data_IF_870902156563
#
_entry.id   IF_870902156563
#
_cell.length_a   1.000
_cell.length_b   1.000
_cell.length_c   1.000
_cell.angle_alpha   90.00
_cell.angle_beta   90.00
_cell.angle_gamma   90.00
#
_symmetry.space_group_name_H-M   'P 1'
#
loop_
_entity.id
_entity.type
_entity.pdbx_description
1 polymer ?
#
# COMPACT_ATOMS: atom_id res chain seq x y z
N UNK A 1 -13.72 -4.70 -0.55
CA UNK A 1 -13.78 -5.11 0.85
C UNK A 1 -13.18 -3.66 1.48
N UNK A 2 -13.34 -2.92 1.83
CA UNK A 2 -12.53 -1.35 2.46
C UNK A 2 -12.06 -2.08 4.60
N UNK A 3 -10.46 -1.85 3.87
CA UNK A 3 -10.16 -1.84 5.32
C UNK A 3 -9.55 -0.82 6.11
N UNK A 4 -9.49 -0.44 6.99
CA UNK A 4 -9.38 0.63 7.41
C UNK A 4 -8.74 0.53 8.84
N UNK A 5 -7.27 1.32 9.36
CA UNK A 5 -6.45 1.56 10.43
C UNK A 5 -5.76 3.24 10.82
N UNK A 6 -6.67 3.34 12.26
CA UNK A 6 -5.93 4.18 12.92
C UNK A 6 -4.75 4.47 13.10
N UNK A 7 -3.80 5.50 12.71
CA UNK A 7 -2.65 5.86 13.49
C UNK A 7 -2.74 7.03 14.04
N UNK A 8 -2.08 7.04 15.30
CA UNK A 8 -1.62 7.96 16.30
C UNK A 8 -0.29 9.37 15.71
N UNK A 9 -0.54 9.41 14.28
CA UNK A 9 0.45 10.08 13.75
C UNK A 9 -0.19 11.17 12.45
N UNK A 10 0.57 12.21 12.47
CA UNK A 10 -0.45 13.08 11.51
C UNK A 10 -0.49 12.73 10.13
N UNK A 11 -1.34 13.39 9.86
CA UNK A 11 -2.18 12.65 8.14
C UNK A 11 -1.34 13.00 6.88
N UNK A 12 -0.13 13.97 7.46
CA UNK A 12 0.87 14.64 6.71
C UNK A 12 2.29 13.92 6.85
N UNK A 13 2.85 13.30 8.14
CA UNK A 13 3.37 12.90 7.64
C UNK A 13 3.63 11.32 7.67
N UNK A 14 2.49 10.59 7.92
CA UNK A 14 1.82 9.59 7.62
C UNK A 14 2.28 9.67 5.76
N UNK A 15 1.48 10.93 5.21
CA UNK A 15 1.86 10.79 3.96
C UNK A 15 3.32 10.82 3.01
N UNK A 16 3.51 11.82 3.93
CA UNK A 16 4.76 11.81 3.27
C UNK A 16 5.88 10.44 3.32
N UNK A 17 5.72 9.78 4.51
CA UNK A 17 6.55 8.11 4.85
C UNK A 17 6.06 7.74 3.40
N UNK A 18 4.77 7.02 3.33
CA UNK A 18 3.92 6.11 2.60
C UNK A 18 4.21 6.26 1.44
N UNK A 19 4.30 7.45 0.89
CA UNK A 19 4.30 7.77 -0.59
C UNK A 19 5.71 7.33 -1.37
N UNK A 20 6.69 7.26 -0.72
CA UNK A 20 8.05 7.33 -1.28
C UNK A 20 8.23 5.71 -1.78
N UNK A 21 8.50 5.37 -2.83
CA UNK A 21 8.34 4.30 -2.95
C UNK A 21 9.76 3.15 -2.67
N UNK A 22 10.53 3.60 -2.09
CA UNK A 22 11.95 3.32 -1.03
C UNK A 22 11.34 2.73 0.48
N UNK A 23 10.06 3.60 1.04
CA UNK A 23 9.11 3.12 2.32
C UNK A 23 8.53 2.00 2.24
N UNK A 24 7.93 1.86 0.82
CA UNK A 24 7.54 0.20 0.91
C UNK A 24 7.67 -1.31 1.21
N UNK A 25 8.85 -1.55 1.27
CA UNK A 25 9.45 -2.83 1.76
C UNK A 25 9.38 -2.83 3.36
N UNK A 26 9.36 -1.09 4.04
CA UNK A 26 9.36 -1.07 5.20
C UNK A 26 8.01 -1.78 5.74
N UNK A 27 7.13 -1.78 4.72
CA UNK A 27 5.67 -2.14 5.99
C UNK A 27 4.52 -3.04 4.76
N UNK A 28 5.20 -3.09 3.56
CA UNK A 28 3.65 -3.92 2.58
C UNK A 28 5.00 -5.10 2.12
N UNK A 29 4.32 -6.47 2.78
CA UNK A 29 4.84 -7.56 3.32
C UNK A 29 5.09 -8.04 1.63
N UNK A 30 4.22 -7.70 0.81
CA UNK A 30 4.02 -8.25 -0.82
C UNK A 30 5.13 -7.54 -1.72
N UNK A 31 6.44 -6.70 -0.75
CA UNK A 31 7.28 -5.77 -1.59
C UNK A 31 8.75 -6.28 -0.58
N UNK A 32 8.66 -7.56 0.61
CA UNK A 32 9.48 -6.93 1.51
C UNK A 32 11.17 -7.72 1.15
N UNK A 33 10.68 -8.55 -0.19
CA UNK A 33 12.33 -8.40 -0.63
C UNK A 33 13.12 -7.08 -1.92
N UNK A 34 12.29 -5.97 -1.64
CA UNK A 34 12.52 -4.53 -2.11
C UNK A 34 12.03 -4.37 -3.43
N UNK A 35 11.93 -3.01 -3.59
CA UNK A 35 11.67 -2.74 -4.90
C UNK A 35 12.86 -1.83 -5.63
N UNK A 36 12.77 -1.83 -7.11
CA UNK A 36 13.77 -1.15 -7.93
C UNK A 36 13.55 -0.37 -8.78
N UNK A 37 14.24 1.11 -8.87
CA UNK A 37 13.97 1.92 -9.64
C UNK A 37 14.62 1.88 -11.30
N UNK A 38 13.88 1.68 -12.48
CA UNK A 38 14.82 1.11 -13.21
C UNK A 38 14.13 2.18 -14.96
N UNK A 39 14.85 3.05 -15.01
CA UNK A 39 14.64 3.81 -16.51
C UNK A 39 13.40 4.52 -15.96
N UNK A 40 13.09 5.11 -14.26
CA UNK A 40 12.02 5.96 -13.66
C UNK A 40 10.87 4.83 -13.81
N UNK A 41 10.63 3.70 -14.02
CA UNK A 41 9.63 2.36 -13.16
C UNK A 41 9.85 2.10 -12.11
N UNK A 42 9.10 1.14 -11.18
CA UNK A 42 9.73 0.61 -10.09
C UNK A 42 9.10 -0.76 -10.34
N UNK A 43 9.95 -1.69 -9.78
CA UNK A 43 9.90 -3.09 -9.86
C UNK A 43 9.68 -3.60 -8.47
N UNK A 44 9.10 -4.57 -8.51
CA UNK A 44 9.23 -5.88 -7.32
C UNK A 44 9.60 -7.28 -8.06
N UNK A 45 10.72 -7.88 -6.79
CA UNK A 45 10.22 -9.32 -7.15
C UNK A 45 8.89 -10.01 -6.21
N UNK A 46 8.04 -10.78 -7.16
CA UNK A 46 6.90 -11.26 -6.48
C UNK A 46 6.80 -12.91 -6.78
N UNK A 47 6.43 -13.88 -6.33
CA UNK A 47 6.27 -15.05 -6.10
C UNK A 47 5.58 -15.81 -7.46
N UNK A 48 4.81 -14.16 -7.97
CA UNK A 48 4.32 -14.42 -9.53
C UNK A 48 5.06 -14.15 -10.75
N UNK A 49 6.46 -13.69 -10.51
CA UNK A 49 7.47 -13.33 -11.23
C UNK A 49 7.73 -11.92 -11.10
N UNK A 50 8.15 -10.68 -11.78
CA UNK A 50 8.46 -9.40 -11.61
C UNK A 50 7.30 -8.50 -11.64
N UNK A 51 7.18 -7.56 -11.01
CA UNK A 51 5.66 -6.56 -11.17
C UNK A 51 6.09 -5.39 -11.01
N UNK A 52 5.52 -4.72 -11.97
CA UNK A 52 5.88 -3.18 -11.66
C UNK A 52 4.77 -2.48 -10.91
N UNK A 53 5.10 -1.21 -10.48
CA UNK A 53 4.21 -0.48 -9.58
C UNK A 53 4.31 1.23 -9.94
N UNK A 54 2.98 1.67 -10.19
CA UNK A 54 2.72 2.75 -10.65
C UNK A 54 1.93 3.28 -9.36
N UNK A 55 2.77 4.93 -8.56
CA UNK A 55 1.89 4.98 -7.68
C UNK A 55 1.81 6.33 -8.06
N UNK A 56 0.00 6.64 -7.13
CA UNK A 56 -0.49 8.40 -7.87
C UNK A 56 0.64 9.26 -8.28
N UNK A 57 0.46 10.73 -8.43
CA UNK A 57 1.93 11.06 -8.18
C UNK A 57 1.14 12.19 -6.83
N UNK A 58 2.09 12.67 -6.38
CA UNK A 58 1.75 13.69 -5.27
C UNK A 58 1.06 14.76 -5.19
N UNK A 59 -0.20 14.69 -3.84
CA UNK A 59 -1.11 15.45 -3.99
C UNK A 59 -1.58 15.76 -2.87
N UNK A 60 -2.64 17.01 -2.46
CA UNK A 60 -2.64 17.43 -1.19
C UNK A 60 -3.87 16.43 -0.49
N UNK A 61 -4.18 15.32 -1.01
CA UNK A 61 -5.45 14.86 -0.36
C UNK A 61 -5.62 13.22 -0.09
N UNK A 62 -4.46 13.32 0.19
CA UNK A 62 -3.83 11.68 1.01
C UNK A 62 -3.72 10.56 0.19
N UNK A 63 -4.01 10.71 -1.73
CA UNK A 63 -4.20 9.90 -1.85
C UNK A 63 -2.60 9.09 -2.36
N UNK A 64 -3.00 7.97 -1.72
CA UNK A 64 -2.06 6.76 -2.72
C UNK A 64 -2.51 5.74 -3.07
N UNK A 65 -2.78 5.74 -4.19
CA UNK A 65 -3.16 4.78 -4.87
C UNK A 65 -2.24 4.57 -5.68
N UNK A 66 -2.14 3.24 -6.39
CA UNK A 66 -1.22 2.59 -6.74
C UNK A 66 -2.55 1.39 -7.97
N UNK A 67 -1.35 1.57 -8.99
CA UNK A 67 -0.86 0.27 -9.66
C UNK A 67 -0.06 -0.85 -9.90
N UNK A 68 -0.36 -2.14 -9.71
CA UNK A 68 0.58 -3.36 -9.94
C UNK A 68 0.38 -3.99 -10.75
N UNK A 69 1.00 -3.59 -12.25
CA UNK A 69 0.79 -4.50 -13.20
C UNK A 69 1.73 -5.96 -13.21
N UNK A 70 1.23 -7.08 -13.64
CA UNK A 70 1.60 -8.43 -13.77
C UNK A 70 3.01 -8.52 -14.67
N UNK A 71 3.27 -9.62 -14.85
CA UNK A 71 3.99 -9.73 -15.90
C UNK A 71 3.28 -10.09 -17.35
N UNK A 72 1.79 -10.58 -17.39
CA UNK A 72 1.15 -10.71 -18.83
C UNK A 72 0.20 -9.51 -18.68
N UNK A 73 0.57 -8.56 -18.05
CA UNK A 73 0.22 -7.05 -18.37
C UNK A 73 -1.15 -6.96 -17.71
N UNK A 74 -1.59 -7.57 -16.89
CA UNK A 74 -2.87 -7.40 -16.08
C UNK A 74 -2.34 -6.81 -15.13
N UNK A 75 -3.20 -5.55 -15.12
CA UNK A 75 -2.91 -4.52 -13.91
C UNK A 75 -4.02 -4.54 -12.96
N UNK A 76 -3.73 -4.53 -11.65
CA UNK A 76 -4.62 -4.20 -10.02
C UNK A 76 -4.33 -3.11 -9.67
N UNK A 77 -6.07 -2.60 -9.46
CA UNK A 77 -6.07 -1.45 -9.37
C UNK A 77 -5.93 -1.33 -7.41
N UNK A 78 -5.13 -0.49 -6.52
CA UNK A 78 -5.23 -0.29 -5.38
C UNK A 78 -5.61 0.68 -4.94
N UNK A 79 -6.99 1.16 -3.99
CA UNK A 79 -7.26 2.33 -3.64
C UNK A 79 -6.92 2.72 -2.27
N UNK A 80 -5.88 3.43 -2.04
CA UNK A 80 -5.31 3.65 -0.52
C UNK A 80 -5.24 4.95 -0.58
N UNK A 81 -5.65 5.58 0.72
CA UNK A 81 -5.63 6.47 1.06
C UNK A 81 -5.28 6.91 2.99
N UNK A 82 -4.70 8.14 2.98
CA UNK A 82 -4.26 8.99 4.26
C UNK A 82 -5.73 9.79 4.54
N UNK A 83 -6.26 9.97 5.74
CA UNK A 83 -7.46 11.11 5.83
C UNK A 83 -6.87 11.61 6.96
N UNK A 84 -6.84 12.66 7.11
CA UNK A 84 -6.57 13.69 8.69
C UNK A 84 -7.89 13.12 9.89
N UNK A 85 -7.64 12.87 10.74
CA UNK A 85 -8.78 11.98 11.83
C UNK A 85 -7.74 12.69 13.21
N UNK A 86 -8.56 13.63 13.61
CA UNK A 86 -8.41 14.57 14.85
C UNK A 86 -7.11 14.97 14.59
N UNK A 87 -6.11 14.60 15.61
CA UNK A 87 -4.50 14.68 16.01
C UNK A 87 -3.82 13.86 15.42
N UNK A 88 -4.11 12.28 14.73
CA UNK A 88 -4.06 11.40 14.16
C UNK A 88 -4.64 11.53 12.43
N UNK A 89 -4.89 9.84 11.83
CA UNK A 89 -5.00 9.57 10.84
C UNK A 89 -5.50 8.47 10.51
N UNK A 90 -6.43 8.62 9.65
CA UNK A 90 -7.00 7.23 9.38
C UNK A 90 -6.50 6.51 8.02
N UNK A 91 -6.21 5.48 7.51
CA UNK A 91 -5.50 4.82 6.60
C UNK A 91 -7.20 3.78 6.39
N UNK A 92 -7.44 4.21 4.62
CA UNK A 92 -8.30 3.37 4.22
C UNK A 92 -7.77 2.13 3.24
N UNK A 93 -7.80 1.55 2.84
CA UNK A 93 -7.84 0.57 1.61
C UNK A 93 -8.89 -0.06 1.02
N UNK A 94 -9.20 0.12 -0.64
CA UNK A 94 -10.25 -0.72 -0.71
C UNK A 94 -9.36 -1.77 -1.34
N UNK A 95 -10.20 -3.43 -1.10
CA UNK A 95 -9.26 -4.18 -1.40
C UNK A 95 -10.77 -4.96 -2.79
N UNK A 96 -10.13 -4.83 -3.50
CA UNK A 96 -11.49 -5.23 -4.88
C UNK A 96 -10.95 -6.62 -5.22
N UNK A 97 -12.32 -7.10 -5.21
CA UNK A 97 -12.40 -8.45 -5.84
C UNK A 97 -12.39 -9.17 -7.11
N UNK A 98 -11.03 -9.54 -7.30
CA UNK A 98 -11.54 -9.84 -9.10
C UNK A 98 -12.17 -10.82 -9.43
N UNK A 99 -12.38 -10.29 -10.92
CA UNK A 99 -13.43 -12.02 -11.61
C UNK A 99 -13.04 -12.97 -11.38
N UNK A 100 -13.49 -14.33 -10.98
CA UNK A 100 -12.97 -15.59 -10.67
C UNK A 100 -12.39 -15.52 -9.06
N UNK A 101 -12.05 -14.75 -8.84
CA UNK A 101 -11.34 -15.07 -7.34
C UNK A 101 -12.51 -15.57 -6.61
N UNK A 102 -11.37 -16.82 -5.97
CA UNK A 102 -12.13 -17.53 -4.60
C UNK A 102 -13.00 -16.45 -3.83
N UNK A 103 -13.87 -16.77 -2.70
CA UNK A 103 -14.26 -16.20 -1.75
C UNK A 103 -12.56 -16.43 -0.17
N UNK A 104 -12.02 -17.38 -0.06
CA UNK A 104 -10.53 -17.66 0.21
C UNK A 104 -9.49 -16.83 -0.11
N UNK A 105 -9.46 -16.63 -1.44
CA UNK A 105 -8.50 -16.05 -2.16
C UNK A 105 -8.87 -14.81 -1.67
N UNK A 106 -10.31 -13.67 -1.78
CA UNK A 106 -9.70 -12.66 -1.64
C UNK A 106 -10.05 -12.14 0.32
N UNK A 107 -10.38 -13.09 0.57
CA UNK A 107 -10.51 -12.92 2.33
C UNK A 107 -8.65 -13.21 2.77
N UNK A 108 -8.31 -13.61 2.00
CA UNK A 108 -6.72 -13.71 2.57
C UNK A 108 -5.94 -12.51 1.62
N UNK A 109 -6.42 -12.10 0.93
CA UNK A 109 -6.31 -10.73 0.36
C UNK A 109 -5.97 -9.35 1.17
N UNK A 110 -7.23 -9.95 1.72
CA UNK A 110 -7.93 -9.02 2.71
C UNK A 110 -7.57 -8.76 4.28
N UNK A 111 -7.25 -10.24 4.76
CA UNK A 111 -6.17 -10.24 5.58
C UNK A 111 -4.61 -9.78 5.73
N UNK A 112 -4.31 -9.90 4.39
CA UNK A 112 -2.66 -9.67 3.79
C UNK A 112 -2.72 -7.70 4.21
N UNK A 113 -3.70 -7.08 3.23
CA UNK A 113 -3.78 -5.50 3.38
C UNK A 113 -3.85 -5.08 4.73
N UNK A 114 -4.48 -6.23 6.04
CA UNK A 114 -4.66 -5.77 7.08
C UNK A 114 -3.49 -5.61 7.84
N UNK A 115 -2.83 -6.99 7.72
CA UNK A 115 -0.90 -6.95 8.24
C UNK A 115 -0.39 -5.96 7.79
N UNK A 116 -0.43 -5.24 6.49
CA UNK A 116 0.61 -4.80 6.26
C UNK A 116 0.35 -3.33 6.33
N UNK A 117 -0.92 -2.55 6.94
CA UNK A 117 -1.39 -1.71 7.24
C UNK A 117 -1.30 -1.26 9.12
N UNK A 118 -1.31 -2.79 9.44
CA UNK A 118 -0.77 -2.43 11.07
C UNK A 118 0.59 -2.39 11.22
N UNK A 119 1.53 -3.14 10.10
CA UNK A 119 2.55 -2.64 10.28
C UNK A 119 3.17 -1.10 9.98
N UNK A 120 2.52 -0.66 9.04
CA UNK A 120 2.69 0.89 8.32
C UNK A 120 2.44 1.53 9.87
N UNK A 121 1.67 1.53 10.69
CA UNK A 121 1.05 1.79 11.89
C UNK A 121 2.33 2.06 12.83
N UNK A 122 2.76 1.09 13.29
CA UNK A 122 3.64 -0.02 13.96
C UNK A 122 4.90 0.92 13.49
N UNK A 123 5.60 1.18 12.71
CA UNK A 123 6.60 1.87 11.93
C UNK A 123 6.57 3.25 12.12
N UNK A 124 5.19 4.09 12.09
CA UNK A 124 5.17 5.14 12.10
C UNK A 124 4.93 5.95 13.61
N UNK A 125 4.66 5.28 14.64
CA UNK A 125 4.17 4.98 15.66
C UNK A 125 5.81 5.05 16.52
N UNK A 126 6.62 4.59 16.30
CA UNK A 126 8.03 4.17 16.45
C UNK A 126 8.99 4.99 16.30
N UNK A 127 8.84 6.02 14.93
CA UNK A 127 9.47 6.83 14.98
C UNK A 127 8.83 8.22 15.53
N UNK A 128 8.02 8.28 15.75
CA UNK A 128 7.38 9.45 16.47
C UNK A 128 7.33 9.56 18.10
N UNK A 129 7.85 8.50 18.45
CA UNK A 129 8.04 8.21 19.88
C UNK A 129 9.37 8.65 20.34
#
# INVERSE_FOLDING_TARGET
MVVSQAVDVSAEAVYAFARQMENLPLWASGLAKGIEQRGGEWFADSPMGQVKVTMAPANSFGVLDHDVTLPDGVSVHNAFRVTPCGNGSLLTFVVLRSAGASQESFDADVAHVRQDLLALKQQLEQQAA
#
